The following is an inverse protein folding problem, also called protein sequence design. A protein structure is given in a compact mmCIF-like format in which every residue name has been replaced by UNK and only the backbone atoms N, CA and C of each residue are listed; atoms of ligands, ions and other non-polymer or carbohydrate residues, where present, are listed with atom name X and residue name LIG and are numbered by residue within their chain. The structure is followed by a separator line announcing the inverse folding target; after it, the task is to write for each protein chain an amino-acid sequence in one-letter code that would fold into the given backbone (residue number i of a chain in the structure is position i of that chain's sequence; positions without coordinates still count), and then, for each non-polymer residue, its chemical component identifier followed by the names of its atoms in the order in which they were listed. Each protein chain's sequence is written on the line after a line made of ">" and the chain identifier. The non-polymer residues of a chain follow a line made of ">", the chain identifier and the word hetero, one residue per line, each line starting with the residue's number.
data_IF_758373007583
#
_entry.id   IF_758373007583
#
_cell.length_a   1.000
_cell.length_b   1.000
_cell.length_c   1.000
_cell.angle_alpha   90.00
_cell.angle_beta   90.00
_cell.angle_gamma   90.00
#
_symmetry.space_group_name_H-M   'P 1'
#
loop_
_entity.id
_entity.type
_entity.pdbx_description
1 polymer ?
#
# COMPACT_ATOMS: atom_id res chain seq x y z
N UNK A 1 6.26 1.20 4.23
CA UNK A 1 6.23 0.67 3.40
C UNK A 1 8.03 -0.03 2.58
N UNK A 2 9.10 0.76 3.17
CA UNK A 2 10.07 0.25 2.34
C UNK A 2 10.46 -0.85 3.58
N UNK A 3 10.37 -1.21 4.61
CA UNK A 3 10.40 -2.39 5.52
C UNK A 3 10.34 -3.65 4.61
N UNK A 4 8.84 -3.38 4.56
CA UNK A 4 8.08 -5.04 3.92
C UNK A 4 8.45 -5.24 2.55
N UNK A 5 8.48 -4.22 1.56
CA UNK A 5 9.22 -4.70 0.15
C UNK A 5 10.82 -4.84 0.60
N UNK A 6 11.28 -4.34 0.92
CA UNK A 6 12.97 -5.12 1.53
C UNK A 6 12.86 -6.44 2.14
N UNK A 7 11.94 -6.86 3.01
CA UNK A 7 12.18 -7.78 3.38
C UNK A 7 11.93 -8.98 2.13
N UNK A 8 10.50 -8.68 1.45
CA UNK A 8 10.46 -9.41 0.36
C UNK A 8 11.65 -9.62 -0.52
N UNK A 9 12.20 -8.77 -0.88
CA UNK A 9 13.27 -8.38 -1.69
C UNK A 9 14.88 -9.21 -1.05
N UNK A 10 14.53 -9.17 0.23
CA UNK A 10 15.78 -10.10 1.04
C UNK A 10 15.65 -11.67 0.49
N UNK A 11 13.96 -12.01 1.26
CA UNK A 11 13.89 -13.48 0.81
C UNK A 11 14.02 -13.64 -0.56
N UNK A 12 14.13 -12.74 -1.74
CA UNK A 12 14.24 -13.36 -2.71
C UNK A 12 15.75 -13.13 -3.39
N UNK A 13 16.40 -12.95 -2.51
CA UNK A 13 17.56 -12.06 -3.17
C UNK A 13 17.85 -11.00 -4.23
N UNK A 14 16.74 -10.37 -3.97
CA UNK A 14 16.65 -9.53 -5.40
C UNK A 14 17.27 -7.83 -4.99
N UNK A 15 17.92 -7.37 -5.83
CA UNK A 15 18.11 -6.20 -6.07
C UNK A 15 16.66 -5.30 -6.18
N UNK A 16 17.09 -3.73 -5.49
CA UNK A 16 15.98 -3.14 -6.26
C UNK A 16 16.01 -2.61 -7.47
N UNK A 17 16.87 -3.08 -8.15
CA UNK A 17 16.91 -2.56 -9.49
C UNK A 17 16.61 -3.76 -10.52
N UNK A 18 16.22 -4.97 -9.61
CA UNK A 18 15.85 -6.47 -10.70
C UNK A 18 14.51 -6.13 -10.17
N UNK A 19 13.73 -5.51 -8.90
CA UNK A 19 12.74 -5.25 -9.38
C UNK A 19 12.14 -3.99 -10.10
N UNK A 20 12.60 -3.01 -10.26
CA UNK A 20 12.80 -2.05 -10.64
C UNK A 20 12.09 -2.73 -12.85
N UNK A 21 13.21 -3.92 -12.82
CA UNK A 21 12.40 -4.15 -14.62
C UNK A 21 11.80 -5.40 -14.17
N UNK A 22 11.07 -6.08 -12.80
CA UNK A 22 10.61 -7.18 -13.25
C UNK A 22 9.04 -6.39 -13.14
N UNK A 23 8.89 -5.53 -12.45
CA UNK A 23 7.43 -4.47 -12.08
C UNK A 23 7.16 -3.25 -13.10
N UNK A 24 7.86 -3.44 -14.61
CA UNK A 24 8.00 -2.38 -15.26
C UNK A 24 8.21 -1.19 -14.77
N UNK A 25 8.08 -0.35 -13.44
CA UNK A 25 8.15 0.51 -12.92
C UNK A 25 9.92 1.32 -12.61
N UNK A 26 9.89 2.88 -12.83
CA UNK A 26 11.47 3.48 -13.06
C UNK A 26 11.78 3.01 -11.73
N UNK A 27 13.35 3.24 -11.85
CA UNK A 27 14.20 2.85 -10.77
C UNK A 27 14.39 4.13 -9.64
N UNK A 28 13.65 5.47 -10.03
CA UNK A 28 13.45 6.38 -9.32
C UNK A 28 11.78 5.95 -8.21
N UNK A 29 11.16 5.40 -8.84
CA UNK A 29 10.11 4.86 -8.22
C UNK A 29 10.16 3.73 -6.84
N UNK A 30 11.12 2.61 -7.50
CA UNK A 30 11.58 1.53 -6.69
C UNK A 30 12.19 2.31 -5.76
N UNK A 31 13.01 2.84 -5.64
CA UNK A 31 14.25 3.64 -4.57
C UNK A 31 13.20 4.43 -3.94
N UNK A 32 12.47 5.02 -4.50
CA UNK A 32 11.46 5.64 -3.03
C UNK A 32 10.58 4.72 -2.37
N UNK A 33 10.27 3.29 -2.89
CA UNK A 33 9.52 2.43 -2.45
C UNK A 33 10.81 2.12 -1.39
N UNK A 34 11.42 1.67 -1.36
CA UNK A 34 13.10 0.48 -1.53
C UNK A 34 13.77 1.62 -0.04
N UNK A 35 13.80 3.04 -0.15
CA UNK A 35 14.73 3.38 0.82
C UNK A 35 13.77 4.81 1.47
N UNK A 36 12.76 5.49 0.90
CA UNK A 36 12.24 6.35 1.69
C UNK A 36 11.07 6.14 2.74
N UNK A 37 11.55 7.16 3.38
CA UNK A 37 10.56 6.61 4.54
C UNK A 37 9.35 7.84 4.26
N UNK A 38 8.02 6.78 3.58
CA UNK A 38 6.91 7.23 3.84
C UNK A 38 6.10 8.41 4.62
N UNK A 39 6.83 8.01 5.68
CA UNK A 39 6.15 8.66 6.98
C UNK A 39 6.93 10.86 6.84
N UNK A 40 7.88 10.76 5.84
CA UNK A 40 8.31 12.00 5.87
C UNK A 40 7.82 13.12 4.71
N UNK A 41 6.63 12.54 3.65
CA UNK A 41 6.54 13.12 2.86
C UNK A 41 4.54 12.71 2.74
N UNK A 42 4.06 13.55 3.61
CA UNK A 42 2.50 12.71 3.13
C UNK A 42 2.03 13.46 2.21
N UNK A 43 2.35 13.69 0.51
CA UNK A 43 2.17 14.18 0.05
C UNK A 43 2.81 13.02 -1.12
N UNK A 44 3.66 12.33 -1.09
CA UNK A 44 3.98 11.27 -1.81
C UNK A 44 3.01 10.22 -1.76
N UNK A 45 1.66 10.28 -2.55
CA UNK A 45 0.63 8.71 -2.87
C UNK A 45 1.34 8.27 -3.78
N UNK A 46 1.32 7.14 -3.24
CA UNK A 46 1.91 5.84 -4.56
C UNK A 46 0.04 5.60 -5.04
N UNK A 47 0.51 5.02 -6.06
CA UNK A 47 -0.56 4.66 -7.42
C UNK A 47 -1.00 3.45 -7.29
N UNK A 48 -2.58 3.00 -7.32
CA UNK A 48 -2.80 1.59 -7.22
C UNK A 48 -1.96 0.49 -7.84
N UNK A 49 -1.77 1.38 -9.40
CA UNK A 49 -1.23 0.19 -10.46
C UNK A 49 -0.15 0.06 -10.20
N UNK A 50 1.03 0.83 -9.39
CA UNK A 50 2.28 0.62 -9.19
C UNK A 50 2.72 -0.26 -7.71
N UNK A 51 1.37 -0.56 -7.05
CA UNK A 51 1.21 -1.38 -5.90
C UNK A 51 1.27 -2.67 -5.99
N UNK A 52 0.34 -2.77 -7.08
CA UNK A 52 -0.52 -3.95 -7.98
C UNK A 52 0.80 -4.44 -8.91
N UNK A 53 1.48 -3.53 -9.57
CA UNK A 53 2.77 -3.95 -10.21
C UNK A 53 3.99 -4.74 -9.50
N UNK A 54 4.35 -3.97 -8.60
CA UNK A 54 4.96 -4.46 -7.78
C UNK A 54 4.59 -5.81 -7.04
N UNK A 55 3.51 -5.80 -6.39
CA UNK A 55 2.97 -7.18 -5.78
C UNK A 55 3.14 -8.45 -7.12
N UNK A 56 2.95 -8.07 -7.85
CA UNK A 56 2.62 -9.25 -9.45
C UNK A 56 4.06 -9.37 -9.34
N UNK A 57 5.18 -8.27 -9.83
CA UNK A 57 6.12 -9.09 -9.76
C UNK A 57 7.47 -9.82 -8.61
N UNK A 58 6.70 -9.28 -7.23
CA UNK A 58 6.99 -10.54 -6.25
C UNK A 58 6.84 -11.92 -6.10
N UNK A 59 5.67 -11.81 -7.37
CA UNK A 59 4.64 -13.43 -6.88
C UNK A 59 3.96 -13.18 -5.53
N UNK A 60 3.37 -12.53 -4.88
CA UNK A 60 3.20 -12.04 -3.57
C UNK A 60 1.44 -13.33 -3.55
N UNK A 61 1.31 -14.06 -1.95
CA UNK A 61 0.59 -14.40 -2.02
C UNK A 61 -0.81 -13.47 -1.77
N UNK A 62 -2.13 -13.87 -1.47
CA UNK A 62 -3.26 -13.20 -1.57
C UNK A 62 -3.14 -11.86 -0.05
N UNK A 63 -2.56 -13.20 0.99
CA UNK A 63 -2.01 -12.45 2.54
C UNK A 63 -1.15 -11.72 2.22
N UNK A 64 -0.07 -11.80 1.60
CA UNK A 64 1.19 -10.90 1.55
C UNK A 64 1.09 -9.46 0.17
N UNK A 65 -0.92 -9.67 -0.57
CA UNK A 65 -0.61 -8.28 -1.19
C UNK A 65 -1.55 -7.74 -0.33
N UNK A 66 -2.48 -8.08 0.51
CA UNK A 66 -2.93 -7.59 1.16
C UNK A 66 -2.56 -6.58 2.08
N UNK A 67 -1.83 -7.16 2.86
CA UNK A 67 -0.36 -6.48 3.97
C UNK A 67 0.35 -5.06 2.94
N UNK A 68 0.78 -5.77 1.58
CA UNK A 68 1.36 -4.70 0.71
C UNK A 68 0.32 -3.27 0.52
N UNK A 69 -0.79 -3.85 0.25
CA UNK A 69 -1.92 -2.95 0.29
C UNK A 69 -2.22 -1.96 1.20
N UNK A 70 -2.52 -2.51 2.36
CA UNK A 70 -2.95 -1.67 3.78
C UNK A 70 -1.43 -0.56 4.04
N UNK A 71 -0.46 -1.34 3.78
CA UNK A 71 0.72 -0.78 4.00
C UNK A 71 0.86 0.39 3.47
N UNK A 72 0.17 0.74 2.06
CA UNK A 72 0.35 1.76 0.87
C UNK A 72 -1.01 2.47 1.44
N UNK A 73 -2.03 1.86 0.96
CA UNK A 73 -4.11 2.66 1.48
C UNK A 73 -4.09 1.94 2.82
N UNK A 74 -3.85 2.68 3.65
CA UNK A 74 -4.45 1.77 5.40
C UNK A 74 -6.10 2.10 5.18
N UNK A 75 -6.36 2.61 4.43
CA UNK A 75 -7.97 3.07 4.46
C UNK A 75 -8.23 1.68 3.61
N UNK A 76 -7.77 0.81 3.10
CA UNK A 76 -8.01 -0.54 2.80
C UNK A 76 -8.52 -1.32 3.98
N UNK A 77 -7.64 -1.38 4.51
CA UNK A 77 -8.32 -2.21 6.21
C UNK A 77 -9.41 -1.76 6.52
N UNK A 78 -9.82 -0.51 6.84
CA UNK A 78 -10.86 -0.11 7.41
C UNK A 78 -12.25 -0.30 6.37
N UNK A 79 -11.99 -0.64 4.69
CA UNK A 79 -12.99 -0.80 4.11
C UNK A 79 -13.44 -2.24 4.57
N UNK A 80 -12.22 -3.00 4.62
CA UNK A 80 -12.48 -4.52 4.50
C UNK A 80 -13.25 -5.05 5.71
N UNK A 81 -12.85 -4.24 7.24
CA UNK A 81 -13.76 -4.22 8.43
C UNK A 81 -14.75 -4.09 8.80
N UNK A 82 -15.35 -2.71 7.40
CA UNK A 82 -16.38 -2.70 7.61
C UNK A 82 -17.52 -3.57 6.62
N UNK A 83 -16.89 -3.75 5.57
CA UNK A 83 -17.52 -4.66 4.76
C UNK A 83 -17.79 -5.72 6.26
N UNK A 84 -17.17 -6.21 6.69
CA UNK A 84 -17.22 -7.63 7.67
C UNK A 84 -17.95 -7.91 8.27
N UNK A 85 -18.11 -6.52 9.14
CA UNK A 85 -19.15 -6.21 10.23
C UNK A 85 -20.35 -5.77 9.97
N UNK A 86 -20.71 -5.60 8.52
CA UNK A 86 -21.78 -4.93 7.69
C UNK A 86 -22.21 -3.53 8.19
N UNK A 87 -20.45 -2.40 8.21
CA UNK A 87 -20.89 -1.00 8.82
C UNK A 87 -21.92 -0.84 7.56
N UNK A 88 -22.63 0.50 8.21
CA UNK A 88 -23.33 1.58 7.38
C UNK A 88 -21.84 2.97 7.14
N UNK A 89 -21.71 3.51 5.98
CA UNK A 89 -20.71 4.47 5.48
C UNK A 89 -20.90 5.51 6.47
N UNK A 90 -21.76 5.87 7.10
CA UNK A 90 -21.15 7.23 7.87
C UNK A 90 -20.83 6.08 9.23
N UNK A 91 -20.94 5.23 10.02
CA UNK A 91 -20.17 4.17 10.81
C UNK A 91 -18.70 4.14 10.30
N UNK A 92 -18.64 4.16 8.82
CA UNK A 92 -16.83 3.70 8.64
C UNK A 92 -16.68 5.09 7.88
N UNK A 93 -17.07 6.19 7.96
CA UNK A 93 -16.58 7.57 7.80
C UNK A 93 -16.49 7.63 9.50
N UNK A 94 -16.80 7.41 10.11
CA UNK A 94 -16.58 8.04 11.61
C UNK A 94 -15.31 6.90 11.75
N UNK A 95 -15.27 5.81 11.62
CA UNK A 95 -13.86 5.02 11.67
C UNK A 95 -12.56 5.72 10.95
N UNK A 96 -12.95 5.93 9.51
CA UNK A 96 -11.71 6.91 9.08
C UNK A 96 -11.55 7.98 10.14
N UNK A 97 -11.98 8.85 9.76
CA UNK A 97 -12.09 9.86 10.78
C UNK A 97 -11.30 9.98 11.70
N UNK A 98 -11.46 8.81 12.44
CA UNK A 98 -10.73 8.85 14.28
C UNK A 98 -9.44 8.45 13.80
N UNK A 99 -9.15 7.94 12.61
CA UNK A 99 -8.01 7.14 11.93
C UNK A 99 -7.00 8.22 11.56
N UNK A 100 -7.63 9.50 11.01
CA UNK A 100 -7.25 10.32 9.86
C UNK A 100 -7.17 10.28 8.80
N UNK A 101 -7.87 9.43 8.53
CA UNK A 101 -8.18 8.78 7.34
C UNK A 101 -8.89 9.37 6.01
N UNK A 102 -8.79 9.41 4.80
CA UNK A 102 -9.45 9.68 3.36
C UNK A 102 -11.52 9.35 3.91
N UNK A 103 -11.99 10.09 3.54
CA UNK A 103 -13.62 9.56 3.79
C UNK A 103 -13.79 9.00 2.61
N UNK A 104 -15.27 8.22 2.94
CA UNK A 104 -15.61 7.46 1.45
C UNK A 104 -16.25 8.52 0.95
N UNK A 105 -17.10 9.80 1.88
CA UNK A 105 -17.79 10.62 1.00
C UNK A 105 -17.30 12.59 1.82
N UNK A 106 -17.09 13.29 1.03
CA UNK A 106 -17.22 14.95 2.13
C UNK A 106 -18.29 14.53 2.68
N UNK A 107 -18.55 15.15 3.66
CA UNK A 107 -19.52 16.04 4.06
C UNK A 107 -20.22 16.85 3.28
N UNK A 108 -21.86 17.09 2.92
CA UNK A 108 -21.90 17.47 2.41
C UNK A 108 -22.46 19.26 2.72
#
# INVERSE_FOLDING_TARGET
>A
MSKLVNGYLAVLEWSPARLAKMSGQSKATISRITSYDTERNPYYRLELRTIQAIAQALELTLEQRRELFYTAFPEFYVWDEAAEHGYTVDETNDLLHGRGLPLLTSDK
#
